data_IF_829272049568
#
_entry.id   IF_829272049568
#
_cell.length_a   1.000
_cell.length_b   1.000
_cell.length_c   1.000
_cell.angle_alpha   90.00
_cell.angle_beta   90.00
_cell.angle_gamma   90.00
#
_symmetry.space_group_name_H-M   'P 1'
#
loop_
_entity.id
_entity.type
_entity.pdbx_description
1 polymer ?
#
# COMPACT_ATOMS: atom_id res chain seq x y z
N UNK A 1 -28.12 -13.33 23.59
CA UNK A 1 -26.81 -13.55 23.76
C UNK A 1 -25.92 -12.44 23.93
N UNK A 2 -25.26 -12.23 25.27
CA UNK A 2 -24.14 -11.11 25.22
C UNK A 2 -23.19 -10.76 23.89
N UNK A 3 -23.53 -9.60 23.75
CA UNK A 3 -22.30 -8.38 22.90
C UNK A 3 -20.74 -9.57 22.93
N UNK A 4 -20.58 -9.96 21.86
CA UNK A 4 -18.69 -10.14 22.15
C UNK A 4 -18.24 -9.49 20.31
N UNK A 5 -16.90 -9.26 20.48
CA UNK A 5 -16.19 -8.65 19.65
C UNK A 5 -14.90 -9.55 19.36
N UNK A 6 -14.46 -10.12 18.25
CA UNK A 6 -13.36 -10.51 17.64
C UNK A 6 -12.65 -9.80 16.74
N UNK A 7 -10.99 -9.62 16.80
CA UNK A 7 -10.41 -9.00 15.81
C UNK A 7 -9.20 -9.72 15.42
N UNK A 8 -8.74 -9.93 13.97
CA UNK A 8 -7.42 -10.26 13.52
C UNK A 8 -6.91 -9.16 12.14
N UNK A 9 -5.97 -9.58 12.38
CA UNK A 9 -4.80 -8.94 11.33
C UNK A 9 -5.57 -9.85 9.72
N UNK A 10 -6.14 -9.77 9.11
CA UNK A 10 -6.32 -10.17 7.57
C UNK A 10 -5.46 -10.00 6.28
N UNK A 11 -4.42 -8.77 6.68
CA UNK A 11 -3.55 -8.60 5.19
C UNK A 11 -2.64 -7.56 6.01
N UNK A 12 -1.91 -7.60 4.85
CA UNK A 12 -0.99 -6.80 4.94
C UNK A 12 -0.91 -5.17 5.85
N UNK A 13 -2.10 -4.84 5.58
CA UNK A 13 -2.74 -3.36 5.85
C UNK A 13 -4.27 -3.42 6.55
N UNK A 14 -5.04 -5.01 6.71
CA UNK A 14 -6.22 -5.07 7.21
C UNK A 14 -6.27 -5.66 8.45
N UNK A 15 -7.06 -5.42 9.41
CA UNK A 15 -7.72 -5.97 9.97
C UNK A 15 -9.01 -6.07 10.10
N UNK A 16 -9.73 -7.06 10.57
CA UNK A 16 -11.19 -7.85 9.89
C UNK A 16 -11.43 -7.78 11.93
N UNK A 17 -12.59 -6.84 11.91
CA UNK A 17 -13.29 -7.36 13.27
C UNK A 17 -14.61 -7.88 13.32
N UNK A 18 -14.93 -8.54 13.80
CA UNK A 18 -16.65 -9.72 14.00
C UNK A 18 -16.85 -9.06 15.14
N UNK A 19 -18.32 -9.17 15.22
CA UNK A 19 -19.15 -8.93 16.16
C UNK A 19 -20.23 -10.37 16.36
N UNK A 20 -20.66 -10.61 17.30
CA UNK A 20 -21.38 -11.62 17.49
C UNK A 20 -22.83 -11.00 18.89
N UNK A 21 -23.73 -11.90 18.70
CA UNK A 21 -24.58 -11.41 19.99
C UNK A 21 -24.77 -10.11 19.70
N UNK A 22 -25.51 -9.77 21.23
CA UNK A 22 -26.49 -8.65 21.32
C UNK A 22 -27.10 -8.70 20.85
N UNK A 23 -28.17 -7.57 20.27
CA UNK A 23 -29.20 -7.62 19.61
C UNK A 23 -29.00 -6.29 18.81
N UNK A 24 -29.64 -7.03 17.16
CA UNK A 24 -29.57 -6.04 16.22
C UNK A 24 -28.42 -5.40 15.22
N UNK A 25 -28.51 -4.12 14.89
CA UNK A 25 -26.99 -4.13 13.29
C UNK A 25 -26.01 -3.68 14.58
N UNK A 26 -24.76 -3.66 13.93
CA UNK A 26 -23.20 -3.47 14.60
C UNK A 26 -22.74 -2.00 14.30
N UNK A 27 -22.52 -1.28 14.99
CA UNK A 27 -21.89 -0.26 14.34
C UNK A 27 -20.21 -0.12 14.79
N UNK A 28 -19.19 -0.62 13.99
CA UNK A 28 -17.88 -0.48 14.44
C UNK A 28 -16.94 0.76 14.42
N UNK A 29 -16.54 0.74 15.71
CA UNK A 29 -15.76 1.90 15.48
C UNK A 29 -13.76 1.45 15.78
N UNK A 30 -13.05 2.09 14.72
CA UNK A 30 -11.51 2.03 15.13
C UNK A 30 -11.02 2.74 15.43
N UNK A 31 -10.12 2.95 16.36
CA UNK A 31 -9.36 4.29 16.70
C UNK A 31 -10.11 5.72 17.39
N UNK A 32 -11.68 5.15 17.64
CA UNK A 32 -12.10 6.00 18.27
C UNK A 32 -13.30 6.48 16.94
N UNK A 33 -13.09 6.40 15.42
CA UNK A 33 -13.58 6.63 14.38
C UNK A 33 -14.69 5.99 13.86
N UNK A 34 -15.84 5.87 13.70
CA UNK A 34 -17.02 5.05 13.41
C UNK A 34 -16.79 4.58 11.67
N UNK A 35 -17.29 3.23 11.46
CA UNK A 35 -17.02 2.92 10.40
C UNK A 35 -18.31 1.73 9.88
N UNK A 36 -19.31 2.88 10.54
CA UNK A 36 -20.89 2.06 10.40
C UNK A 36 -20.84 0.34 10.64
N UNK A 37 -21.38 -0.10 9.69
CA UNK A 37 -21.47 -1.64 9.68
C UNK A 37 -20.45 -2.63 9.54
N UNK A 38 -19.27 -1.67 8.60
CA UNK A 38 -18.08 -2.06 8.19
C UNK A 38 -17.25 -3.16 9.58
N UNK A 39 -17.08 -3.93 9.54
CA UNK A 39 -16.14 -4.64 10.08
C UNK A 39 -14.30 -4.34 9.71
N UNK A 40 -14.02 -4.02 8.77
CA UNK A 40 -13.05 -4.01 8.01
C UNK A 40 -12.09 -2.62 8.03
N UNK A 41 -10.96 -2.48 8.76
CA UNK A 41 -10.41 -1.70 8.74
C UNK A 41 -8.54 -1.49 7.94
N UNK A 42 -8.53 -0.97 7.57
CA UNK A 42 -7.03 -0.52 6.68
C UNK A 42 -6.39 0.33 6.92
N UNK A 43 -5.10 0.23 7.21
CA UNK A 43 -4.19 1.21 7.48
C UNK A 43 -2.70 0.92 7.17
N UNK A 44 -1.93 1.52 7.14
CA UNK A 44 -0.29 1.38 7.33
C UNK A 44 0.66 2.07 8.06
N UNK A 45 -0.33 2.26 9.36
CA UNK A 45 0.54 2.69 10.75
C UNK A 45 0.29 1.87 11.05
N UNK A 46 1.84 1.24 12.21
CA UNK A 46 1.67 0.43 13.32
C UNK A 46 1.59 0.98 14.20
N UNK A 47 1.18 -0.08 15.20
CA UNK A 47 1.07 0.10 16.53
C UNK A 47 -0.28 -0.46 17.31
N UNK A 48 -0.89 -0.35 18.13
CA UNK A 48 -2.53 -0.82 18.53
C UNK A 48 -3.34 -0.25 18.50
N UNK A 49 -4.43 -1.02 17.91
CA UNK A 49 -5.26 -0.53 17.23
C UNK A 49 -6.64 -0.40 18.10
N UNK A 50 -7.00 0.20 18.44
CA UNK A 50 -8.37 0.17 19.59
C UNK A 50 -9.73 -0.14 18.95
N UNK A 51 -10.54 -1.36 19.23
CA UNK A 51 -11.59 -1.44 18.69
C UNK A 51 -12.55 -1.54 19.20
N UNK A 52 -14.10 -0.97 18.70
CA UNK A 52 -15.56 -0.75 19.74
C UNK A 52 -16.38 -1.33 18.84
N UNK A 53 -17.35 -1.99 19.36
CA UNK A 53 -18.76 -2.14 18.53
C UNK A 53 -19.80 -2.25 19.58
N UNK A 54 -21.02 -1.27 19.36
CA UNK A 54 -21.78 -0.74 19.64
C UNK A 54 -23.10 -1.64 18.54
N UNK A 55 -24.22 -2.01 19.67
CA UNK A 55 -25.28 -2.84 18.77
C UNK A 55 -26.31 -1.62 18.77
N UNK A 56 -27.52 -2.31 18.77
CA UNK A 56 -28.95 -1.43 18.14
C UNK A 56 -29.09 -0.74 19.91
N UNK A 57 -29.35 -1.75 20.38
CA UNK A 57 -29.69 -1.52 22.02
C UNK A 57 -28.77 -0.12 22.49
N UNK A 58 -27.72 -0.33 22.27
CA UNK A 58 -26.49 0.48 22.89
C UNK A 58 -25.39 -0.21 24.18
N UNK A 59 -25.39 -1.52 23.84
CA UNK A 59 -24.55 -2.30 24.55
C UNK A 59 -23.18 -2.39 23.87
N UNK A 60 -22.21 -2.41 24.53
CA UNK A 60 -21.19 -2.25 23.65
C UNK A 60 -19.61 -3.29 24.01
N UNK A 61 -19.15 -4.03 23.21
CA UNK A 61 -17.75 -4.87 23.42
C UNK A 61 -16.27 -4.27 22.49
N UNK A 62 -15.52 -4.45 23.34
CA UNK A 62 -14.07 -3.51 23.11
C UNK A 62 -13.21 -4.92 23.09
N UNK A 63 -12.46 -4.45 21.94
CA UNK A 63 -11.32 -5.21 21.65
C UNK A 63 -9.51 -4.43 21.15
N UNK A 64 -8.69 -4.70 21.71
CA UNK A 64 -7.55 -4.16 21.01
C UNK A 64 -6.09 -5.04 20.63
N UNK A 65 -6.17 -5.20 19.20
CA UNK A 65 -4.79 -5.90 18.96
C UNK A 65 -3.66 -5.19 18.53
N UNK A 66 -2.55 -5.76 18.90
CA UNK A 66 -1.09 -5.32 18.19
C UNK A 66 -1.21 -5.11 16.60
N UNK A 67 -0.92 -4.32 15.82
CA UNK A 67 -0.80 -4.42 14.47
C UNK A 67 0.53 -3.70 14.03
N UNK A 68 1.17 -4.51 12.90
CA UNK A 68 2.48 -3.79 12.50
C UNK A 68 1.81 -4.44 10.81
N UNK A 69 2.13 -3.24 10.43
CA UNK A 69 2.10 -2.92 8.50
C UNK A 69 3.39 -3.88 7.85
N UNK A 70 2.43 -4.78 7.43
CA UNK A 70 3.59 -5.68 6.63
C UNK A 70 3.57 -5.41 5.41
N UNK A 71 2.87 -4.42 4.48
CA UNK A 71 3.51 -4.16 3.01
C UNK A 71 4.81 -4.16 2.51
N UNK A 72 5.02 -4.36 1.44
CA UNK A 72 6.19 -4.11 0.60
C UNK A 72 6.69 -3.54 -0.65
N UNK A 73 7.36 -3.07 -1.61
CA UNK A 73 7.45 -2.95 -2.71
C UNK A 73 7.94 -4.21 -3.18
N UNK A 74 7.12 -4.51 -4.56
CA UNK A 74 7.74 -5.25 -5.36
C UNK A 74 8.77 -4.06 -6.88
N UNK A 75 9.98 -4.32 -6.78
CA UNK A 75 10.59 -3.61 -7.83
C UNK A 75 11.23 -4.61 -8.69
N UNK A 76 10.78 -4.37 -10.07
CA UNK A 76 10.83 -5.36 -10.98
C UNK A 76 12.07 -4.78 -11.60
N UNK A 77 13.24 -6.13 -11.93
CA UNK A 77 14.67 -5.89 -12.45
C UNK A 77 14.49 -5.37 -14.22
N UNK A 78 13.42 -5.12 -14.70
CA UNK A 78 13.29 -5.42 -16.08
C UNK A 78 12.21 -5.05 -16.73
N UNK A 79 12.14 -3.99 -17.92
CA UNK A 79 11.00 -4.27 -18.78
C UNK A 79 11.11 -3.72 -20.10
N UNK A 80 10.45 -4.08 -21.01
CA UNK A 80 10.28 -3.92 -22.47
C UNK A 80 9.37 -3.39 -22.99
N UNK A 81 9.26 -1.73 -23.42
CA UNK A 81 8.27 -1.19 -24.25
C UNK A 81 7.98 -1.59 -25.66
N UNK A 82 7.69 -2.89 -25.65
CA UNK A 82 7.70 -3.08 -27.23
C UNK A 82 5.55 -3.13 -27.86
N UNK A 83 4.89 -2.41 -26.59
CA UNK A 83 3.57 -2.61 -27.24
C UNK A 83 2.87 -3.98 -27.19
N UNK A 84 2.91 -4.84 -26.58
CA UNK A 84 2.46 -6.40 -26.43
C UNK A 84 1.67 -6.35 -24.98
N UNK A 85 1.52 -5.36 -24.34
CA UNK A 85 0.63 -5.08 -23.40
C UNK A 85 1.78 -6.19 -21.96
N UNK A 86 2.99 -6.86 -22.02
CA UNK A 86 3.75 -7.18 -21.72
C UNK A 86 4.66 -6.40 -20.88
N UNK A 87 5.19 -6.33 -19.78
CA UNK A 87 5.79 -5.26 -19.40
C UNK A 87 6.51 -4.10 -20.01
N UNK A 88 5.41 -3.48 -20.75
CA UNK A 88 5.53 -2.16 -20.83
C UNK A 88 5.93 -1.02 -20.67
N UNK A 89 5.75 -1.04 -18.90
CA UNK A 89 5.93 0.01 -18.21
C UNK A 89 6.79 -0.57 -17.05
N UNK A 90 7.36 0.16 -17.17
CA UNK A 90 8.65 0.20 -15.71
C UNK A 90 7.56 1.19 -14.22
N UNK A 91 7.28 0.27 -12.93
CA UNK A 91 6.88 1.03 -12.12
C UNK A 91 6.84 0.31 -10.72
N UNK A 92 7.39 0.27 -9.73
CA UNK A 92 7.54 -0.62 -8.38
C UNK A 92 5.61 -1.07 -8.27
N UNK A 93 5.51 -2.12 -7.95
CA UNK A 93 4.15 -3.39 -7.83
C UNK A 93 3.90 -2.99 -6.49
N UNK A 94 2.92 -3.15 -5.80
CA UNK A 94 2.78 -2.77 -4.44
C UNK A 94 2.80 -1.09 -4.10
N UNK A 95 2.25 -0.51 -4.59
CA UNK A 95 1.82 1.54 -4.47
C UNK A 95 1.13 1.59 -3.77
N UNK A 96 -0.02 0.98 -3.69
CA UNK A 96 -1.30 1.12 -3.33
C UNK A 96 -1.24 1.72 -1.99
N UNK A 97 -0.20 0.90 -0.96
CA UNK A 97 0.24 1.05 0.41
C UNK A 97 1.10 2.37 0.72
N UNK A 98 1.39 2.72 -0.29
CA UNK A 98 2.24 3.43 -0.38
C UNK A 98 2.08 4.85 -0.77
N UNK A 99 1.08 5.99 -0.61
CA UNK A 99 0.52 7.31 -0.95
C UNK A 99 1.06 7.83 -0.86
N UNK A 100 2.21 8.33 -0.20
CA UNK A 100 3.15 9.42 -0.70
C UNK A 100 4.56 8.92 -1.10
N UNK A 101 4.40 7.29 -1.80
CA UNK A 101 5.94 7.19 -2.38
C UNK A 101 6.71 8.64 -3.55
N UNK A 102 7.67 8.21 -3.52
CA UNK A 102 8.69 9.22 -5.02
C UNK A 102 9.77 8.12 -5.17
N UNK A 103 9.30 8.16 -6.66
CA UNK A 103 10.88 7.06 -7.09
C UNK A 103 11.27 8.00 -8.38
N UNK A 104 12.66 8.22 -8.51
CA UNK A 104 13.18 8.70 -9.28
C UNK A 104 14.56 7.53 -9.95
N UNK A 105 14.47 8.24 -11.29
CA UNK A 105 14.88 7.20 -12.63
C UNK A 105 15.89 8.40 -13.16
N UNK A 106 17.00 7.52 -12.84
CA UNK A 106 18.42 7.89 -13.70
C UNK A 106 18.96 6.89 -14.46
N UNK A 107 19.59 7.73 -16.03
CA UNK A 107 20.32 6.88 -16.98
C UNK A 107 21.82 7.12 -16.23
N UNK A 108 22.44 6.23 -17.25
CA UNK A 108 24.17 5.61 -16.91
C UNK A 108 24.85 7.37 -16.47
N UNK A 109 24.52 8.10 -16.98
CA UNK A 109 25.13 9.44 -16.67
C UNK A 109 24.66 10.50 -15.54
N UNK A 110 24.08 9.64 -14.65
CA UNK A 110 23.00 10.04 -13.44
C UNK A 110 21.94 11.24 -13.69
N UNK A 111 21.92 11.66 -14.54
CA UNK A 111 20.64 12.25 -15.37
C UNK A 111 19.30 11.83 -14.87
N UNK A 112 18.42 12.37 -13.94
CA UNK A 112 17.17 12.04 -14.01
C UNK A 112 16.21 12.51 -15.72
N UNK A 113 15.54 10.98 -15.87
CA UNK A 113 14.88 10.96 -17.11
C UNK A 113 13.58 9.92 -16.59
N UNK A 114 12.73 10.47 -15.28
CA UNK A 114 11.31 10.09 -15.04
C UNK A 114 11.44 10.35 -13.33
N UNK A 115 10.41 10.93 -13.28
CA UNK A 115 9.68 11.02 -11.31
C UNK A 115 8.48 10.30 -11.80
N UNK A 116 8.40 9.21 -10.39
CA UNK A 116 7.11 8.67 -10.68
C UNK A 116 6.34 8.39 -8.95
N UNK A 117 4.86 8.95 -9.10
CA UNK A 117 4.34 8.63 -8.16
C UNK A 117 3.51 7.05 -8.03
N UNK A 118 2.68 7.06 -6.86
CA UNK A 118 1.90 6.11 -6.63
C UNK A 118 1.39 5.51 -7.91
N UNK A 119 0.89 6.49 -8.92
CA UNK A 119 0.03 6.14 -10.31
C UNK A 119 0.71 6.18 -11.59
N UNK A 120 1.51 7.02 -11.44
CA UNK A 120 2.28 6.71 -12.74
C UNK A 120 3.32 5.88 -13.34
N UNK A 121 3.62 5.83 -14.45
CA UNK A 121 4.52 4.63 -14.74
C UNK A 121 5.49 4.79 -15.88
N UNK A 122 6.60 4.41 -16.18
CA UNK A 122 7.66 4.91 -17.10
C UNK A 122 7.63 4.04 -18.28
N UNK A 123 7.67 4.61 -19.54
CA UNK A 123 7.41 3.97 -20.58
C UNK A 123 8.55 3.39 -21.37
N UNK A 124 9.82 4.07 -20.58
CA UNK A 124 11.37 4.22 -21.42
C UNK A 124 11.81 5.35 -22.30
N UNK A 125 10.43 6.94 -22.24
CA UNK A 125 11.08 7.86 -22.86
C UNK A 125 11.42 8.85 -22.19
N UNK A 126 12.54 10.09 -22.76
CA UNK A 126 13.01 10.81 -21.92
C UNK A 126 12.50 12.44 -22.79
N UNK A 127 11.83 13.36 -22.76
CA UNK A 127 11.28 14.50 -23.88
C UNK A 127 11.15 13.96 -24.75
N UNK A 128 10.06 13.14 -24.80
CA UNK A 128 9.36 12.04 -25.99
C UNK A 128 10.34 11.29 -27.02
N UNK A 129 11.17 10.91 -26.46
CA UNK A 129 12.15 9.88 -27.80
C UNK A 129 13.07 8.93 -26.64
N UNK A 130 12.41 7.52 -27.40
CA UNK A 130 12.86 6.31 -27.20
C UNK A 130 14.25 6.44 -26.18
N UNK A 131 14.77 5.66 -25.10
CA UNK A 131 15.91 5.80 -24.32
C UNK A 131 16.31 4.52 -25.13
N UNK A 132 17.62 4.34 -24.96
CA UNK A 132 18.25 2.86 -25.81
C UNK A 132 17.91 1.78 -24.95
N UNK A 133 18.56 0.73 -24.84
CA UNK A 133 18.22 -0.94 -24.44
C UNK A 133 19.48 -0.15 -23.60
N UNK A 134 19.38 -0.69 -21.92
CA UNK A 134 20.53 -0.77 -21.02
C UNK A 134 20.41 -0.76 -19.79
N UNK A 135 20.70 -0.45 -18.75
CA UNK A 135 20.53 -0.09 -17.73
C UNK A 135 20.19 1.33 -17.26
N UNK A 136 19.24 1.13 -16.01
CA UNK A 136 18.56 2.85 -15.72
C UNK A 136 18.50 2.24 -14.14
N UNK A 137 19.38 3.58 -13.08
CA UNK A 137 19.16 3.30 -12.06
C UNK A 137 17.41 3.74 -11.22
N UNK A 138 17.32 3.36 -10.35
CA UNK A 138 16.18 4.40 -9.49
C UNK A 138 16.80 4.63 -7.82
N UNK A 139 16.04 5.40 -7.29
CA UNK A 139 15.78 5.27 -5.77
C UNK A 139 14.21 5.47 -5.64
N UNK A 140 14.07 4.63 -4.53
CA UNK A 140 12.45 4.52 -4.23
C UNK A 140 12.33 4.80 -3.03
N UNK A 141 11.40 6.07 -2.29
CA UNK A 141 11.53 6.59 -1.20
C UNK A 141 10.16 6.01 -0.78
N UNK A 142 9.82 5.31 0.19
CA UNK A 142 8.39 5.25 0.53
C UNK A 142 7.85 6.14 1.43
N UNK A 143 8.12 7.08 1.34
CA UNK A 143 7.64 8.12 2.58
C UNK A 143 6.90 7.86 3.79
N UNK A 144 6.99 6.80 4.46
CA UNK A 144 6.12 6.35 5.62
C UNK A 144 6.89 6.27 6.57
N UNK A 145 6.38 5.63 8.01
CA UNK A 145 6.62 5.89 9.31
C UNK A 145 7.69 4.88 9.26
N UNK A 146 8.19 4.04 8.00
CA UNK A 146 9.73 3.04 8.48
C UNK A 146 10.74 3.86 7.86
N UNK A 147 10.43 4.83 7.13
CA UNK A 147 11.57 5.55 6.50
C UNK A 147 12.45 4.75 5.51
N UNK A 148 12.02 4.03 4.99
CA UNK A 148 12.75 2.39 3.82
C UNK A 148 12.56 3.28 2.70
N UNK A 149 14.34 3.35 2.06
CA UNK A 149 14.59 3.91 0.88
C UNK A 149 15.24 2.33 0.18
N UNK A 150 14.86 2.46 -1.08
CA UNK A 150 15.77 1.35 -2.05
C UNK A 150 16.13 2.25 -2.88
N UNK A 151 17.41 1.60 -3.40
CA UNK A 151 18.69 2.23 -4.59
C UNK A 151 18.69 0.74 -5.10
N UNK A 152 18.97 0.93 -6.68
CA UNK A 152 19.10 -0.39 -7.50
C UNK A 152 19.20 0.28 -9.25
N UNK A 153 19.12 -0.42 -9.64
CA UNK A 153 18.99 -0.85 -11.61
C UNK A 153 18.33 -1.59 -11.93
N UNK A 154 17.52 -1.58 -13.12
CA UNK A 154 16.90 -2.27 -13.88
C UNK A 154 17.24 -2.36 -15.44
N UNK A 155 16.60 -3.36 -16.22
CA UNK A 155 16.81 -2.90 -17.62
C UNK A 155 15.84 -2.67 -18.21
N UNK A 156 16.21 -1.92 -19.59
CA UNK A 156 15.49 -1.74 -20.45
C UNK A 156 15.51 -2.72 -21.52
N UNK A 157 14.82 -3.10 -22.42
CA UNK A 157 15.09 -3.79 -23.73
C UNK A 157 13.86 -3.59 -24.42
N UNK A 158 14.96 -3.29 -25.58
CA UNK A 158 14.41 -3.12 -27.08
C UNK A 158 13.99 -4.13 -27.74
#
# INVERSE_FOLDING_TARGET
>A
DPLTLTAEKTGPNEITAMAEGGFGGYEFFFNGQSYGDVGIYTTTDSGTVEIRVVDDNGCEAVAAIPFEFTGMLEIPNFFSPNGDNENDFWAPGNRDFFPNIEVIIYDRYGRVVAELDQVSKWDGTYEGKELPTGDYWYVVNQNDDRDIRYVGHFTLYR
#
